data_IF_844188576119
#
_entry.id   IF_844188576119
#
_cell.length_a   1.000
_cell.length_b   1.000
_cell.length_c   1.000
_cell.angle_alpha   90.00
_cell.angle_beta   90.00
_cell.angle_gamma   90.00
#
_symmetry.space_group_name_H-M   'P 1'
#
loop_
_entity.id
_entity.type
_entity.pdbx_description
1 polymer ?
#
# COMPACT_ATOMS: atom_id res chain seq x y z
N UNK A 1 34.36 -11.70 53.30
CA UNK A 1 33.97 -13.83 53.35
C UNK A 1 32.75 -13.73 52.60
N UNK A 2 32.50 -14.94 51.65
CA UNK A 2 33.86 -15.64 50.96
C UNK A 2 32.79 -16.82 49.76
N UNK A 3 33.91 -16.78 48.72
CA UNK A 3 33.26 -17.26 47.62
C UNK A 3 32.05 -17.99 47.44
N UNK A 4 31.71 -18.32 45.73
CA UNK A 4 31.99 -19.51 45.00
C UNK A 4 31.18 -19.52 43.94
N UNK A 5 32.00 -19.30 42.66
CA UNK A 5 32.11 -19.78 41.29
C UNK A 5 31.42 -20.93 41.01
N UNK A 6 30.62 -21.16 40.49
CA UNK A 6 30.27 -22.61 39.95
C UNK A 6 29.12 -22.90 38.76
N UNK A 7 29.09 -23.30 37.55
CA UNK A 7 30.11 -24.08 36.60
C UNK A 7 29.47 -24.68 34.72
N UNK A 8 30.12 -23.60 33.99
CA UNK A 8 29.44 -23.80 32.60
C UNK A 8 29.76 -25.54 32.30
N UNK A 9 28.41 -26.03 32.19
CA UNK A 9 27.92 -27.58 31.63
C UNK A 9 28.80 -27.84 30.35
N UNK A 10 29.51 -28.14 29.79
CA UNK A 10 29.77 -28.38 28.72
C UNK A 10 28.92 -29.85 28.07
N UNK A 11 28.12 -29.89 27.22
CA UNK A 11 27.43 -30.96 26.30
C UNK A 11 28.41 -31.37 25.31
N UNK A 12 29.38 -32.80 25.67
CA UNK A 12 29.57 -33.09 24.55
C UNK A 12 28.97 -34.07 23.86
N UNK A 13 29.26 -33.29 22.41
CA UNK A 13 28.47 -33.70 21.06
C UNK A 13 29.17 -34.72 20.71
N UNK A 14 28.51 -35.86 20.19
CA UNK A 14 29.21 -37.51 20.13
C UNK A 14 29.36 -37.46 18.67
N UNK A 15 30.76 -37.91 18.25
CA UNK A 15 31.17 -38.30 17.33
C UNK A 15 30.97 -39.33 16.45
N UNK A 16 30.07 -39.83 15.60
CA UNK A 16 29.43 -40.73 14.51
C UNK A 16 30.38 -41.53 13.92
N UNK A 17 31.55 -42.61 14.65
CA UNK A 17 32.50 -43.20 13.92
C UNK A 17 31.85 -44.07 12.45
N UNK A 18 32.43 -43.51 11.35
CA UNK A 18 31.69 -44.38 10.00
C UNK A 18 31.72 -45.85 9.80
N UNK A 19 30.98 -46.57 9.36
CA UNK A 19 30.68 -48.31 9.25
C UNK A 19 31.32 -48.03 7.71
N UNK A 20 32.34 -49.14 8.07
CA UNK A 20 33.04 -49.23 6.68
C UNK A 20 31.65 -50.64 6.50
N UNK A 21 31.19 -50.92 5.42
CA UNK A 21 30.88 -52.30 4.97
C UNK A 21 31.53 -53.11 3.86
N UNK A 22 31.87 -54.65 4.61
CA UNK A 22 32.56 -55.20 4.47
C UNK A 22 32.19 -56.34 3.36
N UNK A 23 32.34 -56.03 1.75
CA UNK A 23 31.54 -56.88 1.02
C UNK A 23 32.38 -57.92 0.57
N UNK A 24 32.65 -59.36 1.41
CA UNK A 24 33.02 -60.05 0.92
C UNK A 24 32.14 -61.27 1.24
N UNK A 25 30.35 -60.57 1.10
CA UNK A 25 29.22 -62.13 0.68
C UNK A 25 28.43 -61.41 -0.54
N UNK A 26 29.16 -61.83 -1.62
CA UNK A 26 28.10 -61.84 -2.81
C UNK A 26 28.97 -62.50 -4.10
N UNK A 27 28.94 -64.17 -3.32
CA UNK A 27 29.43 -64.68 -4.83
C UNK A 27 28.13 -65.53 -5.27
N UNK A 28 28.50 -65.41 -6.49
CA UNK A 28 27.70 -65.92 -7.56
C UNK A 28 26.24 -65.26 -7.81
N UNK A 29 26.37 -64.95 -9.14
CA UNK A 29 25.45 -64.88 -10.25
C UNK A 29 25.45 -63.37 -11.73
N UNK A 30 26.79 -63.79 -12.02
CA UNK A 30 27.17 -63.10 -13.39
C UNK A 30 27.86 -64.13 -14.36
N UNK A 31 26.71 -64.13 -15.36
CA UNK A 31 26.50 -65.14 -16.25
C UNK A 31 27.64 -63.58 -17.39
N UNK A 32 28.34 -64.27 -17.55
CA UNK A 32 29.25 -63.73 -19.14
C UNK A 32 28.87 -63.12 -20.08
N UNK A 33 28.46 -61.98 -20.76
CA UNK A 33 28.36 -61.92 -21.94
C UNK A 33 29.76 -60.65 -23.08
N UNK A 34 29.48 -61.07 -24.01
CA UNK A 34 31.22 -60.69 -24.92
C UNK A 34 31.29 -59.13 -24.67
N UNK A 35 32.47 -58.93 -24.81
CA UNK A 35 33.08 -57.56 -25.66
C UNK A 35 32.63 -57.13 -26.75
N UNK A 36 31.80 -55.94 -27.00
CA UNK A 36 31.74 -55.99 -28.65
C UNK A 36 32.20 -54.23 -28.53
N UNK A 37 33.05 -54.16 -29.70
CA UNK A 37 33.82 -53.31 -29.98
C UNK A 37 33.61 -51.87 -29.91
N UNK A 38 34.30 -50.89 -29.64
CA UNK A 38 34.11 -48.91 -28.83
C UNK A 38 34.23 -48.31 -30.25
N UNK A 39 33.51 -48.01 -31.41
CA UNK A 39 33.47 -47.35 -32.23
C UNK A 39 32.31 -47.21 -32.79
N UNK A 40 31.21 -47.39 -32.32
CA UNK A 40 29.66 -47.20 -32.79
C UNK A 40 28.92 -46.67 -31.87
N UNK A 41 29.76 -46.14 -31.24
CA UNK A 41 28.86 -45.15 -29.76
C UNK A 41 28.75 -43.62 -29.72
N UNK A 42 30.16 -42.97 -30.58
CA UNK A 42 29.87 -41.55 -30.25
C UNK A 42 29.48 -40.65 -31.37
N UNK A 43 28.77 -41.66 -32.52
CA UNK A 43 27.80 -40.72 -33.45
C UNK A 43 26.06 -40.67 -33.23
N UNK A 44 25.32 -41.39 -31.93
CA UNK A 44 24.10 -41.27 -31.56
C UNK A 44 23.71 -40.51 -30.99
N UNK A 45 24.39 -39.89 -29.98
CA UNK A 45 24.55 -38.81 -28.88
C UNK A 45 24.21 -37.73 -29.01
N UNK A 46 24.14 -37.05 -30.11
CA UNK A 46 24.40 -35.42 -30.71
C UNK A 46 23.53 -34.89 -30.81
N UNK A 47 22.68 -35.78 -31.59
CA UNK A 47 21.38 -35.68 -32.34
C UNK A 47 19.63 -34.95 -31.38
N UNK A 48 19.89 -36.30 -30.01
CA UNK A 48 18.92 -36.11 -29.14
C UNK A 48 19.45 -34.75 -28.17
N UNK A 49 20.82 -34.51 -27.98
CA UNK A 49 20.60 -33.04 -27.11
C UNK A 49 20.36 -31.93 -27.45
N UNK A 50 20.41 -31.70 -28.97
CA UNK A 50 20.38 -30.60 -30.10
C UNK A 50 18.60 -30.21 -29.53
N UNK A 51 18.13 -31.27 -29.58
CA UNK A 51 16.58 -30.90 -29.80
C UNK A 51 15.89 -30.60 -28.31
N UNK A 52 16.37 -31.21 -27.49
CA UNK A 52 16.18 -30.47 -25.79
C UNK A 52 16.35 -29.66 -25.61
N UNK A 53 17.89 -28.99 -26.31
CA UNK A 53 18.10 -27.52 -26.19
C UNK A 53 17.67 -26.20 -27.00
N UNK A 54 16.56 -26.99 -28.04
CA UNK A 54 15.73 -26.10 -28.99
C UNK A 54 14.64 -25.49 -28.28
N UNK A 55 14.00 -26.54 -27.49
CA UNK A 55 12.83 -26.11 -26.89
C UNK A 55 12.90 -26.00 -25.55
N UNK A 56 13.84 -24.87 -24.82
CA UNK A 56 14.10 -23.97 -23.77
C UNK A 56 14.30 -22.80 -24.93
N UNK A 57 13.70 -22.03 -26.07
CA UNK A 57 13.80 -21.22 -26.51
C UNK A 57 12.59 -20.55 -26.75
N UNK A 58 11.74 -19.45 -26.26
CA UNK A 58 11.04 -19.10 -26.57
C UNK A 58 9.52 -19.72 -26.11
N UNK A 59 9.36 -19.59 -24.63
CA UNK A 59 7.91 -19.08 -23.81
C UNK A 59 8.64 -18.30 -23.10
N UNK A 60 9.22 -17.21 -23.24
CA UNK A 60 9.08 -15.40 -22.46
C UNK A 60 9.17 -14.45 -23.14
N UNK A 61 7.74 -14.32 -24.09
CA UNK A 61 7.05 -13.09 -24.19
C UNK A 61 6.01 -13.11 -24.23
N UNK A 62 5.47 -12.20 -23.80
CA UNK A 62 3.91 -11.53 -22.44
C UNK A 62 4.05 -11.64 -21.48
N UNK A 63 5.11 -11.73 -20.46
CA UNK A 63 4.84 -11.71 -19.12
C UNK A 63 5.18 -10.10 -18.61
N UNK A 64 5.70 -9.37 -19.53
CA UNK A 64 6.38 -8.23 -19.63
C UNK A 64 5.01 -7.20 -19.81
N UNK A 65 4.21 -7.11 -18.78
CA UNK A 65 3.54 -5.83 -18.71
C UNK A 65 4.63 -4.99 -17.87
N UNK A 66 4.68 -3.20 -18.69
CA UNK A 66 5.59 -2.01 -18.31
C UNK A 66 5.64 -2.04 -16.86
N UNK A 67 6.69 -3.20 -16.63
CA UNK A 67 7.38 -2.64 -14.77
C UNK A 67 7.44 -1.65 -14.72
N UNK A 68 7.44 -0.46 -15.52
CA UNK A 68 7.21 0.92 -14.75
C UNK A 68 6.09 2.00 -15.57
N UNK A 69 4.83 1.13 -15.68
CA UNK A 69 3.69 1.96 -16.00
C UNK A 69 3.01 1.72 -14.97
N UNK A 70 2.76 2.74 -13.55
CA UNK A 70 1.68 2.88 -13.02
C UNK A 70 0.56 2.21 -13.87
N UNK A 71 -0.56 1.25 -12.72
CA UNK A 71 -1.49 0.53 -13.27
C UNK A 71 -2.14 0.51 -11.89
N UNK A 72 -3.47 1.40 -12.50
CA UNK A 72 -4.85 1.46 -11.34
C UNK A 72 -5.22 -0.17 -11.43
N UNK A 73 -6.01 -0.35 -10.39
CA UNK A 73 -6.60 -1.74 -9.95
C UNK A 73 -7.68 -1.41 -9.47
N UNK A 74 -7.91 -0.18 -8.85
CA UNK A 74 -9.51 -0.16 -8.33
C UNK A 74 -9.96 0.66 -9.20
N UNK A 75 -11.38 0.66 -8.94
CA UNK A 75 -12.06 1.69 -9.69
C UNK A 75 -12.31 2.70 -8.83
N UNK A 76 -12.57 4.45 -8.96
CA UNK A 76 -12.57 5.36 -8.62
C UNK A 76 -14.01 5.76 -7.72
N UNK A 77 -14.63 6.02 -6.98
CA UNK A 77 -15.72 5.72 -5.55
C UNK A 77 -16.11 7.75 -5.50
N UNK A 78 -17.97 7.64 -5.50
CA UNK A 78 -18.32 8.54 -5.05
C UNK A 78 -19.01 8.54 -3.86
N UNK A 79 -18.62 9.32 -2.32
CA UNK A 79 -19.43 8.68 -1.86
C UNK A 79 -20.13 10.20 -0.83
N UNK A 80 -21.01 9.81 0.19
CA UNK A 80 -21.48 11.02 0.69
C UNK A 80 -21.50 10.67 2.18
N UNK A 81 -20.81 12.05 3.09
CA UNK A 81 -20.23 11.59 4.48
C UNK A 81 -21.07 13.09 5.44
N UNK A 82 -21.22 12.58 6.50
CA UNK A 82 -21.35 13.55 7.31
C UNK A 82 -20.73 13.55 8.74
N UNK A 83 -20.38 14.79 9.02
CA UNK A 83 -18.96 14.30 10.40
C UNK A 83 -19.74 16.44 10.68
N UNK A 84 -19.51 15.93 12.62
CA UNK A 84 -19.74 17.08 13.10
C UNK A 84 -18.36 17.85 13.43
N UNK A 85 -19.06 19.37 13.81
CA UNK A 85 -17.85 20.38 14.44
C UNK A 85 -17.09 19.78 15.17
N UNK A 86 -15.59 20.10 14.77
CA UNK A 86 -14.70 19.85 15.97
C UNK A 86 -15.04 20.27 17.33
N UNK A 87 -15.67 21.85 17.50
CA UNK A 87 -15.61 22.67 18.13
C UNK A 87 -17.26 22.76 18.63
N UNK A 88 -17.59 22.58 19.66
CA UNK A 88 -18.98 22.75 20.65
C UNK A 88 -20.16 21.16 20.35
N UNK A 89 -19.17 20.27 20.28
CA UNK A 89 -19.74 18.79 19.65
C UNK A 89 -19.11 18.02 20.89
N UNK A 90 -19.37 16.92 21.24
CA UNK A 90 -18.68 15.76 22.08
C UNK A 90 -18.05 15.41 21.76
N UNK A 91 -16.66 15.43 21.85
CA UNK A 91 -15.51 14.39 21.63
C UNK A 91 -15.31 13.05 21.27
N UNK A 92 -16.07 12.74 21.54
CA UNK A 92 -16.85 11.12 21.11
C UNK A 92 -17.76 10.86 19.14
N UNK A 93 -17.61 12.08 18.89
CA UNK A 93 -18.51 12.41 17.77
C UNK A 93 -17.06 12.37 16.58
N UNK A 94 -17.60 11.64 15.11
CA UNK A 94 -17.00 11.86 14.13
C UNK A 94 -16.74 13.18 13.50
N UNK A 95 -15.80 13.81 14.19
CA UNK A 95 -15.28 14.92 13.66
C UNK A 95 -14.07 15.02 12.56
N UNK A 96 -13.71 14.55 11.57
CA UNK A 96 -12.28 14.20 10.67
C UNK A 96 -13.20 12.95 10.18
N UNK A 97 -11.95 12.91 8.67
CA UNK A 97 -12.45 11.74 8.04
C UNK A 97 -10.96 10.89 7.64
N UNK A 98 -10.67 9.72 7.65
CA UNK A 98 -9.47 8.94 7.18
C UNK A 98 -10.00 8.75 5.40
N UNK A 99 -9.06 9.56 4.96
CA UNK A 99 -9.35 8.99 3.11
C UNK A 99 -9.12 7.76 2.72
N UNK A 100 -7.95 6.83 3.26
CA UNK A 100 -8.32 5.91 2.68
C UNK A 100 -9.26 4.93 3.42
N UNK A 101 -10.21 5.01 4.56
CA UNK A 101 -11.44 4.51 4.68
C UNK A 101 -12.49 4.80 4.08
N UNK A 102 -12.36 5.91 3.47
CA UNK A 102 -13.63 6.70 3.02
C UNK A 102 -14.77 6.79 4.08
N UNK A 103 -14.26 7.02 5.34
CA UNK A 103 -15.49 6.95 6.22
C UNK A 103 -15.07 8.13 7.54
N UNK A 104 -15.74 8.76 7.68
CA UNK A 104 -16.17 9.63 9.42
C UNK A 104 -15.51 9.19 10.50
N UNK A 105 -14.40 9.54 11.13
CA UNK A 105 -13.84 8.77 12.77
C UNK A 105 -13.90 9.84 12.91
N UNK A 106 -13.47 9.68 14.74
CA UNK A 106 -12.97 10.46 15.77
C UNK A 106 -11.74 11.14 15.82
N UNK A 107 -11.86 12.28 16.13
CA UNK A 107 -10.60 12.91 16.06
C UNK A 107 -9.26 13.05 17.42
N UNK A 108 -8.64 11.98 17.40
CA UNK A 108 -8.22 12.32 18.77
C UNK A 108 -6.43 12.18 18.15
N UNK A 109 -5.43 11.58 19.35
CA UNK A 109 -4.21 11.75 19.36
C UNK A 109 -3.64 11.08 18.73
N UNK A 110 -4.05 9.72 18.35
CA UNK A 110 -3.65 8.39 17.29
C UNK A 110 -3.61 8.98 16.27
N UNK A 111 -4.06 10.26 15.53
CA UNK A 111 -4.23 10.96 14.05
C UNK A 111 -4.24 9.66 13.24
N UNK A 112 -5.54 8.84 13.38
CA UNK A 112 -6.21 7.84 12.41
C UNK A 112 -6.97 8.61 11.40
N UNK A 113 -6.98 9.76 11.59
CA UNK A 113 -7.58 10.62 10.39
C UNK A 113 -6.88 11.48 9.36
N UNK A 114 -7.15 12.10 8.12
CA UNK A 114 -6.12 12.65 7.52
C UNK A 114 -6.28 13.95 7.69
N UNK A 115 -7.99 14.80 7.30
CA UNK A 115 -8.39 16.36 7.97
C UNK A 115 -9.25 16.09 8.64
N UNK A 116 -9.60 17.02 9.69
CA UNK A 116 -10.48 17.33 10.84
C UNK A 116 -11.54 18.52 10.27
N UNK A 117 -12.95 18.83 10.34
CA UNK A 117 -13.41 19.48 10.22
C UNK A 117 -14.04 20.46 11.53
N UNK A 118 -14.46 21.75 10.87
CA UNK A 118 -15.15 22.53 12.26
C UNK A 118 -15.91 23.28 11.49
N UNK A 119 -16.68 24.47 12.09
CA UNK A 119 -17.73 25.54 11.76
C UNK A 119 -17.25 27.12 12.29
N UNK A 120 -16.59 27.86 11.40
CA UNK A 120 -15.98 29.08 11.86
C UNK A 120 -17.55 30.02 12.79
N UNK A 121 -17.03 31.43 13.15
CA UNK A 121 -17.97 31.99 13.67
C UNK A 121 -18.77 32.37 12.60
N UNK A 122 -18.69 32.66 11.04
CA UNK A 122 -19.36 32.90 10.09
C UNK A 122 -20.55 31.49 9.67
N UNK A 123 -20.57 30.53 10.27
CA UNK A 123 -21.07 29.48 9.38
C UNK A 123 -20.41 28.52 8.94
N UNK A 124 -19.40 28.96 8.22
CA UNK A 124 -18.47 28.30 7.22
C UNK A 124 -17.98 27.40 7.62
N UNK A 125 -18.14 26.25 7.09
CA UNK A 125 -16.86 24.43 6.74
C UNK A 125 -15.47 25.17 7.10
N UNK A 126 -15.19 24.44 7.99
CA UNK A 126 -12.81 24.38 8.25
C UNK A 126 -12.84 23.64 8.32
N UNK A 127 -11.66 23.23 7.45
CA UNK A 127 -11.13 21.99 6.79
C UNK A 127 -9.42 21.82 7.19
N UNK A 128 -9.39 21.20 8.70
CA UNK A 128 -7.89 21.19 8.64
C UNK A 128 -6.79 19.83 8.44
N UNK A 129 -5.82 20.30 7.90
CA UNK A 129 -4.58 18.78 7.41
C UNK A 129 -4.75 18.35 9.13
N UNK A 130 -4.33 17.10 8.72
CA UNK A 130 -4.04 16.28 10.53
C UNK A 130 -2.76 17.26 11.17
N UNK A 131 -1.92 17.41 10.28
CA UNK A 131 -0.88 18.51 11.28
C UNK A 131 -1.02 19.49 12.04
N UNK A 132 -2.33 20.53 11.63
CA UNK A 132 -2.72 21.58 12.71
C UNK A 132 -4.05 20.90 13.61
N UNK A 133 -4.39 19.44 13.73
CA UNK A 133 -4.65 18.91 15.02
C UNK A 133 -4.09 18.32 15.43
N UNK A 134 -2.72 17.53 15.44
CA UNK A 134 -2.15 16.72 16.30
C UNK A 134 -0.72 16.92 16.07
N UNK A 135 -0.08 17.47 16.99
CA UNK A 135 1.45 18.43 16.82
C UNK A 135 2.64 17.66 16.51
N UNK A 136 2.37 16.50 16.78
CA UNK A 136 3.86 15.56 16.43
C UNK A 136 2.89 14.29 16.43
N UNK A 137 2.35 13.91 15.24
CA UNK A 137 1.49 12.76 15.34
C UNK A 137 2.88 11.52 15.06
N UNK A 138 3.24 10.42 15.99
CA UNK A 138 4.02 9.76 15.95
C UNK A 138 3.22 8.51 14.75
N UNK A 139 2.92 8.61 13.60
CA UNK A 139 2.38 8.23 12.27
C UNK A 139 1.21 8.94 11.26
N UNK A 140 1.70 10.44 11.73
CA UNK A 140 0.75 11.08 10.71
C UNK A 140 1.46 11.03 9.64
N UNK A 141 0.32 11.04 8.29
CA UNK A 141 0.99 11.34 7.04
C UNK A 141 0.98 13.00 6.63
N UNK A 142 2.07 13.74 5.88
CA UNK A 142 1.63 14.59 5.01
C UNK A 142 0.25 14.52 4.15
N UNK A 143 -0.58 15.43 4.39
CA UNK A 143 -1.92 15.78 4.25
C UNK A 143 -2.15 17.74 3.53
N UNK A 144 -1.94 17.81 2.25
CA UNK A 144 -2.31 18.45 1.71
C UNK A 144 -3.46 19.59 1.12
N UNK A 145 -3.81 20.24 0.60
CA UNK A 145 -4.97 21.06 0.80
C UNK A 145 -5.08 22.05 -0.37
N UNK A 146 -6.00 22.12 -1.49
CA UNK A 146 -5.84 22.50 -2.36
C UNK A 146 -7.41 23.16 -3.02
N UNK A 147 -7.69 24.72 -2.57
CA UNK A 147 -9.69 24.74 -2.99
C UNK A 147 -9.10 24.96 -4.47
N UNK A 148 -10.19 24.47 -5.03
CA UNK A 148 -10.09 24.57 -6.87
C UNK A 148 -11.45 24.95 -7.05
N UNK A 149 -11.35 25.85 -8.10
CA UNK A 149 -12.47 26.92 -8.94
C UNK A 149 -13.11 25.57 -9.79
N UNK A 150 -14.90 25.58 -9.29
CA UNK A 150 -15.61 24.52 -10.38
C UNK A 150 -16.71 23.78 -9.46
N UNK A 151 -17.01 23.14 -9.97
CA UNK A 151 -17.72 22.23 -8.88
C UNK A 151 -17.50 20.94 -9.12
N UNK A 152 -18.34 20.42 -7.89
CA UNK A 152 -17.89 18.69 -7.66
C UNK A 152 -17.57 18.10 -9.31
N UNK A 153 -18.42 17.86 -10.14
CA UNK A 153 -18.29 17.39 -11.44
C UNK A 153 -17.95 17.83 -12.27
N UNK A 154 -17.46 19.03 -12.16
CA UNK A 154 -16.01 18.92 -13.36
C UNK A 154 -14.79 18.88 -13.03
N UNK A 155 -14.81 18.60 -11.67
CA UNK A 155 -12.92 18.22 -11.09
C UNK A 155 -13.14 16.71 -11.22
N UNK A 156 -12.37 16.50 -12.55
CA UNK A 156 -12.26 15.39 -12.83
C UNK A 156 -10.30 14.76 -12.58
N UNK A 157 -9.94 15.87 -12.50
CA UNK A 157 -8.30 15.31 -11.87
C UNK A 157 -7.94 16.11 -10.66
N UNK A 158 -7.23 15.91 -9.84
CA UNK A 158 -5.98 16.62 -9.27
C UNK A 158 -5.10 17.12 -9.64
N UNK A 159 -4.66 18.65 -9.19
CA UNK A 159 -3.64 19.41 -9.59
C UNK A 159 -2.67 19.03 -9.33
N UNK A 160 -1.58 19.47 -10.58
CA UNK A 160 -0.45 18.84 -9.85
C UNK A 160 0.48 18.91 -8.83
N UNK A 161 0.23 20.31 -8.64
CA UNK A 161 1.40 21.31 -6.95
C UNK A 161 -0.18 22.21 -6.70
N UNK A 162 0.68 23.01 -5.32
CA UNK A 162 -0.30 23.80 -4.83
C UNK A 162 -0.66 23.55 -3.92
N UNK A 163 -0.79 22.23 -3.11
CA UNK A 163 -1.65 21.48 -1.71
C UNK A 163 -0.60 22.49 -0.97
N UNK A 164 -1.05 22.89 0.59
CA UNK A 164 -0.91 23.84 1.47
C UNK A 164 -1.39 22.76 2.76
N UNK A 165 -0.17 22.38 3.47
CA UNK A 165 -0.32 21.84 4.37
C UNK A 165 -0.60 22.23 5.61
N UNK A 166 0.26 23.56 6.03
CA UNK A 166 0.47 24.13 7.19
C UNK A 166 -1.04 25.15 7.46
N UNK A 167 -1.89 25.26 6.77
CA UNK A 167 -2.86 26.16 6.86
C UNK A 167 -4.30 25.50 6.56
N UNK A 168 -5.36 25.98 7.47
CA UNK A 168 -7.02 25.30 7.61
C UNK A 168 -7.35 26.33 6.69
N UNK A 169 -8.37 25.78 5.98
CA UNK A 169 -9.36 26.01 4.44
C UNK A 169 -10.84 26.31 4.96
N UNK A 170 -11.08 27.51 4.98
CA UNK A 170 -12.23 27.81 4.89
C UNK A 170 -13.20 27.55 3.32
N UNK A 171 -14.04 26.71 3.81
CA UNK A 171 -15.02 26.49 2.49
C UNK A 171 -16.78 26.75 2.31
N UNK A 172 -17.19 27.71 1.30
CA UNK A 172 -18.09 27.57 1.36
C UNK A 172 -19.42 26.89 1.01
N UNK A 173 -20.69 26.87 1.32
CA UNK A 173 -21.18 26.00 0.09
C UNK A 173 -20.88 25.68 -1.32
N UNK A 174 -21.50 24.29 -1.94
CA UNK A 174 -20.75 23.66 -3.47
C UNK A 174 -19.68 24.05 -3.44
N UNK A 175 -18.53 24.74 -2.57
CA UNK A 175 -16.69 25.25 -3.15
C UNK A 175 -16.10 23.63 -2.87
N UNK A 176 -15.24 23.33 -4.02
CA UNK A 176 -14.50 21.91 -3.78
C UNK A 176 -12.83 22.40 -3.46
N UNK A 177 -12.72 21.13 -2.63
CA UNK A 177 -11.44 20.82 -1.94
C UNK A 177 -10.70 19.83 -2.94
N UNK A 178 -9.39 19.90 -3.06
CA UNK A 178 -8.47 18.83 -3.54
C UNK A 178 -7.75 18.50 -2.41
N UNK A 179 -7.52 17.01 -2.32
CA UNK A 179 -6.57 16.65 -0.70
C UNK A 179 -5.68 15.61 -1.64
N UNK A 180 -4.46 15.56 -0.97
CA UNK A 180 -3.27 15.25 -0.98
C UNK A 180 -2.53 14.37 -0.17
N UNK A 181 -2.71 12.88 -0.30
CA UNK A 181 -2.58 12.12 1.21
C UNK A 181 -1.49 11.26 1.07
N UNK A 182 -0.48 11.74 1.67
CA UNK A 182 0.34 10.30 1.39
C UNK A 182 0.50 9.53 2.04
N UNK A 183 0.13 8.13 2.14
CA UNK A 183 0.49 6.52 2.19
C UNK A 183 1.41 5.89 2.24
N UNK A 184 3.01 6.53 3.10
CA UNK A 184 3.85 5.99 2.49
C UNK A 184 4.40 5.45 4.07
N UNK A 185 4.06 5.32 5.01
CA UNK A 185 4.31 4.21 6.05
C UNK A 185 4.48 2.91 5.94
N UNK A 186 5.32 2.38 7.18
CA UNK A 186 5.81 1.20 7.34
C UNK A 186 4.24 0.30 7.16
N UNK A 187 4.16 -0.57 6.47
CA UNK A 187 2.50 -1.38 6.63
C UNK A 187 1.15 -0.83 6.06
N UNK A 188 1.87 0.42 5.54
CA UNK A 188 -0.02 1.36 4.54
C UNK A 188 0.45 1.08 3.49
N UNK A 189 -0.82 1.31 2.25
CA UNK A 189 -1.49 0.84 1.19
C UNK A 189 -0.65 1.41 0.08
N UNK A 190 0.51 2.45 0.33
CA UNK A 190 1.11 3.42 -0.85
C UNK A 190 2.57 2.81 -0.34
N UNK A 191 3.37 1.93 0.69
CA UNK A 191 4.79 1.94 0.51
C UNK A 191 5.75 2.00 -0.13
N UNK A 192 5.34 1.17 -1.27
CA UNK A 192 6.41 0.50 -1.89
C UNK A 192 5.48 1.77 -3.48
N UNK A 193 4.71 2.00 -3.27
CA UNK A 193 4.44 3.03 -4.80
C UNK A 193 5.68 4.03 -4.94
N UNK A 194 5.83 4.67 -6.42
CA UNK A 194 6.35 5.62 -6.85
C UNK A 194 5.89 6.63 -6.64
N UNK A 195 4.49 6.93 -6.65
CA UNK A 195 4.09 8.02 -5.96
C UNK A 195 2.74 7.63 -4.60
N UNK A 196 3.07 8.38 -3.55
CA UNK A 196 2.07 7.68 -2.49
C UNK A 196 1.24 8.15 -2.05
N UNK A 197 1.16 8.89 -3.14
CA UNK A 197 -0.30 9.65 -2.71
C UNK A 197 -1.79 9.38 -2.91
N UNK A 198 -2.53 9.61 -2.17
CA UNK A 198 -4.37 9.53 -2.45
C UNK A 198 -4.33 10.62 -2.57
N UNK A 199 -5.64 10.56 -3.67
CA UNK A 199 -5.94 11.79 -4.05
C UNK A 199 -7.57 11.95 -4.11
N UNK A 200 -8.43 12.79 -3.15
CA UNK A 200 -9.57 12.88 -2.72
C UNK A 200 -10.12 14.35 -2.86
N UNK A 201 -11.08 14.33 -3.62
CA UNK A 201 -11.86 16.10 -3.71
C UNK A 201 -13.20 15.95 -2.61
N UNK A 202 -13.30 16.96 -1.82
CA UNK A 202 -14.56 16.98 -1.17
C UNK A 202 -15.17 18.52 -1.87
N UNK A 203 -16.99 18.38 -1.57
CA UNK A 203 -17.88 19.21 -1.94
C UNK A 203 -18.52 19.22 -0.27
N UNK A 204 -18.32 20.60 -0.10
CA UNK A 204 -18.88 20.76 0.85
C UNK A 204 -20.86 21.27 0.56
N UNK A 205 -21.82 20.05 0.81
CA UNK A 205 -23.00 20.33 0.19
C UNK A 205 -23.91 21.70 1.26
N UNK A 206 -23.64 20.99 2.35
CA UNK A 206 -24.70 22.12 3.33
C UNK A 206 -23.68 21.62 4.44
N UNK A 207 -24.34 22.88 5.70
CA UNK A 207 -23.62 22.88 7.33
C UNK A 207 -25.10 23.09 8.17
N UNK A 208 -25.26 22.37 8.76
CA UNK A 208 -26.51 22.75 9.65
C UNK A 208 -25.83 23.14 11.14
N UNK A 209 -25.90 24.18 10.95
CA UNK A 209 -25.73 24.85 12.39
C UNK A 209 -26.23 24.35 14.04
N UNK A 210 -27.52 24.22 13.99
CA UNK A 210 -28.12 23.56 14.85
C UNK A 210 -27.48 22.57 15.70
N UNK A 211 -27.27 21.36 14.52
CA UNK A 211 -26.73 20.35 15.00
C UNK A 211 -25.21 20.25 14.94
N UNK A 212 -24.63 21.56 14.50
CA UNK A 212 -23.45 21.39 14.32
C UNK A 212 -22.48 20.50 13.15
N UNK A 213 -23.19 19.75 12.25
CA UNK A 213 -23.46 18.98 11.43
C UNK A 213 -22.55 19.28 10.00
N UNK A 214 -21.55 18.93 8.93
CA UNK A 214 -21.19 19.18 7.31
C UNK A 214 -21.87 17.68 7.12
N UNK A 215 -22.34 18.12 5.78
CA UNK A 215 -22.79 17.13 5.02
C UNK A 215 -21.86 17.29 3.41
N UNK A 216 -21.06 16.44 3.65
CA UNK A 216 -19.93 16.34 2.16
C UNK A 216 -19.94 15.52 0.78
N UNK A 217 -19.85 15.76 0.16
CA UNK A 217 -19.43 14.37 -1.66
C UNK A 217 -18.06 14.13 -0.92
N UNK A 218 -17.78 13.10 -0.79
CA UNK A 218 -16.17 12.71 -1.60
C UNK A 218 -16.19 12.07 -2.76
N UNK A 219 -15.10 12.76 -3.42
CA UNK A 219 -14.71 11.58 -4.54
C UNK A 219 -13.07 11.08 -4.10
N UNK A 220 -12.92 9.68 -4.40
CA UNK A 220 -11.66 9.26 -4.21
C UNK A 220 -10.86 8.47 -5.33
N UNK A 221 -9.90 8.08 -5.94
CA UNK A 221 -8.96 7.54 -6.58
C UNK A 221 -8.25 7.02 -5.39
N UNK A 222 -8.30 5.48 -5.32
CA UNK A 222 -7.85 4.64 -4.43
C UNK A 222 -6.76 3.92 -4.47
N UNK A 223 -6.35 4.22 -5.85
CA UNK A 223 -4.58 4.01 -6.72
C UNK A 223 -3.63 4.49 -6.42
N UNK A 224 -2.37 4.74 -5.66
CA UNK A 224 -1.19 5.37 -5.46
C UNK A 224 -0.84 5.98 -6.96
N UNK A 225 -1.05 7.25 -6.33
CA UNK A 225 -0.89 8.20 -7.33
C UNK A 225 -1.12 8.62 -8.25
N UNK A 226 -2.02 8.37 -8.56
CA UNK A 226 -3.38 8.38 -9.97
C UNK A 226 -4.29 9.44 -9.24
N UNK A 227 -4.48 10.30 -10.63
CA UNK A 227 -5.24 11.64 -10.32
C UNK A 227 -6.46 11.70 -10.84
N UNK A 228 -7.11 11.00 -11.31
CA UNK A 228 -8.27 11.46 -11.97
C UNK A 228 -9.46 10.63 -11.23
N UNK A 229 -10.77 11.55 -11.38
CA UNK A 229 -11.76 11.46 -10.18
C UNK A 229 -12.64 11.26 -11.76
N UNK A 230 -12.44 10.40 -12.42
CA UNK A 230 -13.97 10.14 -13.44
C UNK A 230 -13.91 8.53 -12.91
N UNK A 231 -15.35 8.55 -13.31
CA UNK A 231 -15.46 6.98 -13.19
C UNK A 231 -15.09 5.81 -13.71
N UNK A 232 -14.75 4.79 -12.97
CA UNK A 232 -14.24 3.66 -13.38
C UNK A 232 -12.58 3.57 -13.16
N UNK A 233 -11.90 2.48 -13.69
CA UNK A 233 -10.37 2.24 -13.31
C UNK A 233 -9.65 3.55 -13.70
N UNK A 234 -8.76 4.83 -13.40
CA UNK A 234 -7.98 5.16 -14.06
C UNK A 234 -7.27 4.68 -15.32
N UNK A 235 -6.53 5.58 -16.00
CA UNK A 235 -5.66 5.20 -17.10
C UNK A 235 -4.16 5.73 -17.27
N UNK A 236 -4.38 6.90 -15.94
CA UNK A 236 -3.67 7.97 -15.93
C UNK A 236 -3.68 9.20 -14.30
#
# INVERSE_FOLDING_TARGET
MGDEVAKLGSGKSEVKRGNRLNCHKLRGIIVKQPLQSPICLIYCMKSRLALLAAMFVVTVLNACGDVTNLKASAPTSVDTLSVFALSGTPPSYPSGISILARQAVRVDGFASFDVAFDIDDAGNAVIYPVKLVVASPGGSRPVGLQKVAGTFETIAEAPKTGFEADSALVMLPREVVVIQSAHNSSGDLCQFALNPNLYAKFAVDSVNLASRTLYLRLGLDPNCGFRSFATGIPTS
#
